data_IF_533973070048
#
_entry.id   IF_533973070048
#
_cell.length_a   1.000
_cell.length_b   1.000
_cell.length_c   1.000
_cell.angle_alpha   90.00
_cell.angle_beta   90.00
_cell.angle_gamma   90.00
#
_symmetry.space_group_name_H-M   'P 1'
#
loop_
_entity.id
_entity.type
_entity.pdbx_description
1 polymer ?
#
# COMPACT_ATOMS: atom_id res chain seq x y z
N UNK A 1 17.99 -7.14 5.97
CA UNK A 1 16.94 -7.09 7.06
C UNK A 1 15.58 -7.00 6.25
N UNK A 2 15.54 -8.80 6.18
CA UNK A 2 13.82 -9.27 5.93
C UNK A 2 13.37 -8.37 5.03
N UNK A 3 13.46 -8.79 3.49
CA UNK A 3 12.76 -8.14 2.31
C UNK A 3 11.14 -8.78 2.04
N UNK A 4 10.52 -9.03 3.11
CA UNK A 4 8.99 -9.78 3.06
C UNK A 4 8.51 -8.50 2.08
N UNK A 5 8.08 -8.84 0.93
CA UNK A 5 7.13 -7.46 -0.03
C UNK A 5 6.23 -7.16 0.82
N UNK A 6 5.59 -6.37 1.48
CA UNK A 6 4.64 -5.80 1.96
C UNK A 6 3.63 -5.50 1.24
N UNK A 7 3.43 -5.69 -0.03
CA UNK A 7 2.88 -5.50 -1.22
C UNK A 7 0.82 -5.65 -0.43
N UNK A 8 -0.04 -5.15 -0.55
CA UNK A 8 -1.44 -4.86 0.12
C UNK A 8 -2.15 -4.58 -1.27
N UNK A 9 -3.36 -5.05 -1.60
CA UNK A 9 -4.60 -4.54 -2.28
C UNK A 9 -5.27 -3.61 -1.93
N UNK A 10 -5.96 -2.86 -2.81
CA UNK A 10 -6.89 -2.34 -2.61
C UNK A 10 -8.32 -3.05 -1.86
N UNK A 11 -8.44 -2.71 -0.53
CA UNK A 11 -9.46 -3.13 -0.25
C UNK A 11 -11.13 -2.74 -0.34
N UNK A 12 -11.10 -2.27 -0.77
CA UNK A 12 -12.32 -1.44 -1.57
C UNK A 12 -12.69 -1.66 -3.12
N UNK A 13 -11.96 -2.13 -3.99
CA UNK A 13 -12.34 -2.17 -4.84
C UNK A 13 -11.83 -3.94 -5.72
N UNK A 14 -12.18 -5.03 -6.02
CA UNK A 14 -11.94 -6.05 -6.43
C UNK A 14 -11.17 -6.14 -7.79
N UNK A 15 -11.40 -5.12 -8.24
CA UNK A 15 -10.46 -5.15 -9.57
C UNK A 15 -9.99 -3.74 -10.08
N UNK A 16 -8.69 -3.11 -10.32
CA UNK A 16 -7.74 -2.70 -10.82
C UNK A 16 -8.24 -2.30 -12.57
N UNK A 17 -8.88 -2.47 -12.88
CA UNK A 17 -9.33 -2.08 -14.58
C UNK A 17 -8.94 -1.15 -14.91
N UNK A 18 -9.09 -0.17 -14.08
CA UNK A 18 -8.39 1.38 -14.48
C UNK A 18 -7.35 2.04 -13.73
N UNK A 19 -5.95 1.83 -13.93
CA UNK A 19 -5.00 2.28 -13.37
C UNK A 19 -5.34 3.73 -12.79
N UNK A 20 -5.74 4.84 -13.94
CA UNK A 20 -6.35 6.44 -13.96
C UNK A 20 -6.55 6.66 -12.37
N UNK A 21 -7.80 5.50 -11.82
CA UNK A 21 -7.77 5.63 -10.83
C UNK A 21 -7.24 5.47 -8.96
N UNK A 22 -5.93 4.75 -9.44
CA UNK A 22 -5.00 4.26 -8.75
C UNK A 22 -4.09 5.28 -8.15
N UNK A 23 -3.78 6.13 -7.18
CA UNK A 23 -2.24 6.60 -7.45
C UNK A 23 -1.08 5.53 -6.41
N UNK A 24 -0.51 6.18 -7.24
CA UNK A 24 1.48 4.92 -6.72
C UNK A 24 1.24 5.30 -4.72
N UNK A 25 1.43 4.57 -4.26
CA UNK A 25 1.61 4.43 -2.87
C UNK A 25 2.97 3.87 -3.22
N UNK A 26 3.40 4.29 -1.92
CA UNK A 26 4.79 3.97 -1.86
C UNK A 26 4.70 2.86 -0.03
N UNK A 27 4.94 1.73 -0.79
CA UNK A 27 4.78 0.54 0.04
C UNK A 27 5.74 0.40 1.36
N UNK A 28 6.80 1.11 1.60
CA UNK A 28 7.55 1.87 2.68
C UNK A 28 8.07 3.01 2.60
N UNK A 29 7.25 4.29 3.44
CA UNK A 29 7.13 5.72 3.28
C UNK A 29 9.00 6.50 2.98
N UNK A 30 8.94 7.11 1.79
CA UNK A 30 10.22 7.83 1.67
C UNK A 30 10.98 8.34 2.85
N UNK A 31 9.92 8.64 3.64
CA UNK A 31 10.44 9.30 5.19
C UNK A 31 10.66 8.58 6.29
N UNK A 32 10.34 6.54 5.80
CA UNK A 32 10.96 5.72 6.87
C UNK A 32 12.00 5.35 6.28
N UNK A 33 12.38 5.31 5.36
CA UNK A 33 13.65 5.01 4.56
C UNK A 33 13.43 3.68 2.92
N UNK A 34 12.06 3.88 2.98
CA UNK A 34 11.66 3.94 1.91
C UNK A 34 12.33 4.23 0.49
N UNK A 35 12.58 3.45 -0.85
CA UNK A 35 13.19 3.57 -1.82
C UNK A 35 12.01 4.34 -3.05
N UNK A 36 12.41 5.13 -4.10
CA UNK A 36 11.76 5.51 -5.24
C UNK A 36 11.85 4.38 -5.98
N UNK A 37 12.57 3.38 -5.78
CA UNK A 37 12.46 2.37 -6.97
C UNK A 37 11.02 2.04 -7.37
N UNK A 38 10.79 0.69 -8.45
CA UNK A 38 9.01 0.40 -8.93
C UNK A 38 9.05 -0.74 -8.36
N UNK A 39 9.71 -1.55 -7.45
CA UNK A 39 9.75 -2.47 -6.42
C UNK A 39 9.50 -1.77 -5.44
N UNK A 40 9.20 -0.74 -4.75
CA UNK A 40 8.50 0.24 -3.30
C UNK A 40 7.04 0.75 -3.64
N UNK A 41 6.82 0.76 -4.97
CA UNK A 41 5.53 1.42 -5.52
C UNK A 41 4.44 0.19 -5.37
N UNK A 42 3.44 0.48 -5.09
CA UNK A 42 1.91 -0.20 -5.45
C UNK A 42 1.09 0.77 -5.40
N UNK A 43 0.21 -0.08 -6.32
CA UNK A 43 -1.36 0.66 -6.61
C UNK A 43 -2.30 0.46 -5.49
N UNK A 44 -3.03 1.59 -5.17
CA UNK A 44 -4.18 1.52 -3.97
C UNK A 44 -5.03 2.68 -4.47
N UNK A 45 -6.62 2.25 -4.29
CA UNK A 45 -7.02 3.58 -4.42
C UNK A 45 -6.86 4.77 -3.98
N UNK A 46 -7.47 5.97 -4.46
CA UNK A 46 -7.32 7.29 -3.56
C UNK A 46 -7.54 7.20 -2.34
N UNK A 47 -8.98 6.69 -1.34
CA UNK A 47 -9.39 6.59 -0.21
C UNK A 47 -8.32 5.50 0.58
N UNK A 48 -7.95 4.36 0.11
CA UNK A 48 -6.94 3.44 0.92
C UNK A 48 -5.88 4.01 0.92
N UNK A 49 -4.84 4.45 0.30
CA UNK A 49 -3.83 5.40 -0.01
C UNK A 49 -3.79 6.42 0.97
N UNK A 50 -5.49 7.65 0.96
CA UNK A 50 -5.12 8.24 2.26
C UNK A 50 -5.49 7.76 3.63
N UNK A 51 -6.29 6.46 3.79
CA UNK A 51 -6.27 5.91 4.73
C UNK A 51 -5.10 4.94 5.51
N UNK A 52 -4.13 4.63 4.34
CA UNK A 52 -3.00 3.90 5.08
C UNK A 52 -1.83 5.06 5.92
N UNK A 53 -1.70 6.16 4.75
CA UNK A 53 -0.59 7.29 5.11
C UNK A 53 0.51 6.56 4.97
N UNK A 54 1.17 7.27 5.93
CA UNK A 54 3.05 6.01 6.57
C UNK A 54 2.61 5.08 7.28
N UNK A 55 1.80 4.93 7.52
CA UNK A 55 1.65 3.51 8.20
C UNK A 55 1.88 1.73 7.47
N UNK A 56 2.55 0.97 8.02
CA UNK A 56 2.95 -0.09 7.70
C UNK A 56 1.58 -1.07 7.12
N UNK A 57 1.92 -1.89 5.96
CA UNK A 57 1.26 -2.48 4.58
C UNK A 57 0.20 -3.33 5.86
N UNK A 58 1.13 -4.22 6.89
CA UNK A 58 0.47 -4.99 7.75
C UNK A 58 -0.24 -4.57 8.47
N UNK A 59 0.49 -3.48 9.80
CA UNK A 59 -0.24 -2.70 10.32
C UNK A 59 -1.56 -2.08 10.11
N UNK A 60 -1.37 -1.60 8.98
CA UNK A 60 -2.90 -0.80 7.92
C UNK A 60 -3.99 -1.91 7.96
N UNK A 61 -3.39 -3.28 7.24
CA UNK A 61 -4.45 -4.31 7.14
C UNK A 61 -4.77 -4.99 8.57
N UNK A 62 -4.28 -5.19 9.32
CA UNK A 62 -4.84 -5.76 10.81
C UNK A 62 -5.77 -4.27 11.24
N UNK A 63 -5.55 -2.76 10.99
CA UNK A 63 -6.25 -1.87 11.97
C UNK A 63 -8.06 -2.39 11.15
N UNK A 64 -7.87 -2.75 9.54
CA UNK A 64 -9.26 -3.13 9.28
C UNK A 64 -9.72 -4.27 8.97
N UNK A 65 -9.22 -5.52 10.25
CA UNK A 65 -9.13 -6.30 10.22
C UNK A 65 -9.02 -7.81 9.70
N UNK A 66 -7.95 -7.61 8.70
CA UNK A 66 -7.05 -8.83 7.42
C UNK A 66 -6.03 -9.04 8.46
N UNK A 67 -5.31 -10.14 8.10
CA UNK A 67 -4.27 -10.74 8.64
C UNK A 67 -4.12 -11.60 9.87
N UNK A 68 -4.40 -12.08 10.40
CA UNK A 68 -5.07 -12.65 11.33
C UNK A 68 -3.55 -13.21 11.92
#
# INVERSE_FOLDING_TARGET
MNSYRRRIRCIRHFSLRNSTRFPNDDIEPLARGGSNDIANIQLLCRTCNLSKHARDPVEFMQSRGFLL
#
